data_IF_765706023124
#
_entry.id   IF_765706023124
#
_cell.length_a   1.000
_cell.length_b   1.000
_cell.length_c   1.000
_cell.angle_alpha   90.00
_cell.angle_beta   90.00
_cell.angle_gamma   90.00
#
_symmetry.space_group_name_H-M   'P 1'
#
loop_
_entity.id
_entity.type
_entity.pdbx_description
1 polymer ?
#
# COMPACT_ATOMS: atom_id res chain seq x y z
N UNK A 1 -4.26 -4.69 -21.67
CA UNK A 1 -2.67 -5.00 -21.49
C UNK A 1 -3.04 -5.83 -19.90
N UNK A 2 -2.27 -6.81 -19.69
CA UNK A 2 -2.16 -7.67 -18.85
C UNK A 2 -1.06 -7.42 -17.43
N UNK A 3 -1.35 -6.85 -16.46
CA UNK A 3 -0.40 -6.01 -15.68
C UNK A 3 -0.46 -7.75 -14.54
N UNK A 4 1.45 -7.77 -14.56
CA UNK A 4 2.07 -9.08 -13.30
C UNK A 4 2.73 -8.02 -12.55
N UNK A 5 2.22 -8.42 -11.14
CA UNK A 5 3.05 -7.36 -10.30
C UNK A 5 3.62 -8.41 -9.76
N UNK A 6 5.48 -8.03 -9.84
CA UNK A 6 6.47 -9.09 -9.34
C UNK A 6 7.00 -8.93 -8.17
N UNK A 7 7.03 -7.35 -8.03
CA UNK A 7 7.85 -6.85 -6.46
C UNK A 7 7.29 -5.60 -5.99
N UNK A 8 7.18 -5.44 -4.87
CA UNK A 8 6.65 -4.22 -4.25
C UNK A 8 7.36 -4.05 -2.79
N UNK A 9 7.99 -2.59 -3.40
CA UNK A 9 8.72 -1.92 -2.67
C UNK A 9 7.21 -0.56 -1.89
N UNK A 10 7.33 -0.92 -0.27
CA UNK A 10 6.85 -0.35 0.18
C UNK A 10 7.42 0.39 1.50
N UNK A 11 7.00 1.93 1.20
CA UNK A 11 8.15 2.78 2.44
C UNK A 11 7.35 3.66 2.99
N UNK A 12 7.05 4.11 4.39
CA UNK A 12 6.65 4.93 5.04
C UNK A 12 4.75 4.38 4.49
N UNK A 13 4.18 3.67 4.04
CA UNK A 13 2.54 3.40 4.01
C UNK A 13 1.51 2.61 4.97
N UNK A 14 1.24 3.44 6.04
CA UNK A 14 0.64 2.82 7.13
C UNK A 14 1.78 2.31 8.07
N UNK A 15 1.66 1.16 8.29
CA UNK A 15 2.64 0.49 9.34
C UNK A 15 3.63 -0.18 8.88
N UNK A 16 3.83 -0.39 7.26
CA UNK A 16 4.80 -0.63 6.68
C UNK A 16 5.92 0.33 6.62
N UNK A 17 6.86 -0.03 7.20
CA UNK A 17 8.45 1.16 7.16
C UNK A 17 9.29 1.23 6.13
N UNK A 18 10.00 -0.39 5.67
CA UNK A 18 10.05 -0.57 4.76
C UNK A 18 10.63 -2.09 4.33
N UNK A 19 9.66 -2.34 3.63
CA UNK A 19 9.32 -3.34 2.95
C UNK A 19 9.07 -3.85 2.06
N UNK A 20 9.91 -4.88 1.24
CA UNK A 20 9.76 -5.43 0.12
C UNK A 20 8.89 -7.23 0.16
N UNK A 21 8.12 -7.05 -0.89
CA UNK A 21 7.08 -8.16 -0.90
C UNK A 21 7.47 -8.53 -2.41
N UNK A 22 8.20 -9.54 -2.61
CA UNK A 22 8.09 -10.57 -3.78
C UNK A 22 6.89 -11.31 -3.71
N UNK A 23 5.90 -10.78 -5.21
CA UNK A 23 4.61 -11.81 -5.23
C UNK A 23 5.08 -12.70 -6.59
N UNK A 24 5.04 -13.83 -5.76
CA UNK A 24 4.57 -14.96 -6.65
C UNK A 24 3.03 -15.47 -6.99
N UNK A 25 3.04 -16.71 -7.60
CA UNK A 25 1.83 -17.34 -7.67
C UNK A 25 0.58 -17.50 -6.97
N UNK A 26 1.19 -17.43 -5.68
CA UNK A 26 1.05 -17.99 -4.08
C UNK A 26 1.88 -16.97 -3.30
N UNK A 27 1.18 -15.87 -2.38
CA UNK A 27 2.01 -15.86 -1.05
C UNK A 27 1.09 -15.55 0.11
N UNK A 28 2.12 -16.13 1.08
CA UNK A 28 1.68 -15.78 2.50
C UNK A 28 2.18 -15.11 3.22
N UNK A 29 1.42 -14.20 3.96
CA UNK A 29 2.07 -13.04 4.91
C UNK A 29 1.97 -13.76 6.19
N UNK A 30 3.01 -13.94 7.02
CA UNK A 30 3.05 -14.50 8.13
C UNK A 30 4.00 -13.60 9.19
N UNK A 31 3.07 -13.32 10.49
CA UNK A 31 3.96 -12.92 11.46
C UNK A 31 3.22 -11.97 12.65
N UNK A 32 3.68 -11.24 13.63
CA UNK A 32 3.31 -11.37 14.76
C UNK A 32 1.50 -10.96 14.72
N UNK A 33 0.38 -10.80 15.70
CA UNK A 33 -0.36 -10.23 15.56
C UNK A 33 -0.22 -8.55 15.93
N UNK A 34 -1.26 -7.53 14.89
CA UNK A 34 -0.95 -6.22 15.23
C UNK A 34 0.10 -5.88 14.42
N UNK A 35 0.96 -6.13 13.63
CA UNK A 35 2.13 -6.23 12.97
C UNK A 35 1.96 -5.45 11.92
N UNK A 36 0.87 -4.81 11.33
CA UNK A 36 0.44 -4.18 10.12
C UNK A 36 -0.01 -5.38 9.23
N UNK A 37 -0.11 -6.56 9.74
CA UNK A 37 -0.93 -7.99 8.66
C UNK A 37 -2.25 -8.07 8.86
N UNK A 38 -2.88 -7.07 9.65
CA UNK A 38 -4.08 -7.51 10.15
C UNK A 38 -5.20 -6.77 8.80
N UNK A 39 -5.47 -7.30 7.91
CA UNK A 39 -6.64 -7.27 6.77
C UNK A 39 -6.70 -5.63 5.98
N UNK A 40 -6.54 -4.61 6.57
CA UNK A 40 -6.33 -2.85 6.13
C UNK A 40 -5.09 -2.67 5.98
N UNK A 41 -4.13 -2.44 6.27
CA UNK A 41 -3.26 -2.07 5.62
C UNK A 41 -2.81 -2.96 3.87
N UNK A 42 -2.30 -4.15 4.34
CA UNK A 42 -2.00 -5.06 3.01
C UNK A 42 -3.10 -4.82 1.93
N UNK A 43 -4.44 -4.76 2.52
CA UNK A 43 -5.43 -4.79 1.40
C UNK A 43 -5.43 -3.45 1.05
N UNK A 44 -5.14 -2.53 1.58
CA UNK A 44 -5.37 -1.23 1.23
C UNK A 44 -3.97 -0.59 0.25
N UNK A 45 -2.85 -1.27 0.99
CA UNK A 45 -2.00 -1.10 -0.63
C UNK A 45 -2.29 -1.89 -1.60
N UNK A 46 -2.84 -2.58 -2.05
CA UNK A 46 -3.79 -3.39 -2.68
C UNK A 46 -4.51 -2.44 -3.64
N UNK A 47 -5.46 -2.05 -3.32
CA UNK A 47 -6.48 -1.58 -3.29
C UNK A 47 -6.02 0.04 -3.80
N UNK A 48 -4.87 0.73 -2.84
CA UNK A 48 -4.28 1.83 -3.77
C UNK A 48 -3.55 1.64 -5.12
N UNK A 49 -2.94 0.63 -4.82
CA UNK A 49 -2.06 0.03 -5.87
C UNK A 49 -3.08 0.18 -7.45
N UNK A 50 -4.37 -0.92 -7.12
CA UNK A 50 -5.58 -1.04 -8.35
C UNK A 50 -5.87 0.77 -8.25
N UNK A 51 -6.61 1.50 -7.75
CA UNK A 51 -6.65 2.47 -8.05
C UNK A 51 -5.41 3.66 -8.78
N UNK A 52 -4.22 3.35 -8.53
CA UNK A 52 -3.67 4.22 -9.20
C UNK A 52 -2.80 3.92 -10.37
N UNK A 53 -2.64 2.35 -10.53
CA UNK A 53 -1.87 2.08 -11.55
C UNK A 53 -2.94 1.51 -12.53
N UNK A 54 -4.35 0.70 -12.65
CA UNK A 54 -5.64 0.20 -13.22
C UNK A 54 -7.03 0.66 -13.48
N UNK A 55 -7.25 2.33 -12.42
CA UNK A 55 -8.21 2.84 -12.78
C UNK A 55 -7.76 4.17 -13.57
N UNK A 56 -8.60 4.57 -14.39
CA UNK A 56 -8.04 5.94 -15.33
C UNK A 56 -8.82 6.69 -14.16
N UNK A 57 -8.67 7.91 -13.57
CA UNK A 57 -9.21 8.36 -12.76
C UNK A 57 -9.11 9.78 -12.85
N UNK A 58 -10.42 10.70 -13.35
CA UNK A 58 -10.34 11.92 -13.29
C UNK A 58 -11.45 12.62 -12.24
N UNK A 59 -10.79 13.73 -11.86
CA UNK A 59 -9.08 13.89 -11.37
C UNK A 59 -8.53 12.69 -10.88
N UNK A 60 -6.76 12.53 -11.20
CA UNK A 60 -6.07 11.69 -10.75
C UNK A 60 -5.89 11.73 -9.42
N UNK A 61 -6.81 10.95 -8.30
CA UNK A 61 -6.72 11.07 -7.04
C UNK A 61 -6.64 9.61 -6.44
N UNK A 62 -5.79 9.01 -6.35
CA UNK A 62 -5.87 7.33 -5.97
C UNK A 62 -6.50 7.49 -4.75
N UNK A 63 -5.80 8.17 -3.70
CA UNK A 63 -5.48 8.68 -2.23
C UNK A 63 -6.96 8.64 -1.99
N UNK A 64 -7.68 9.40 -2.41
CA UNK A 64 -9.17 9.96 -1.85
C UNK A 64 -9.92 9.22 -0.99
N UNK A 65 -10.07 8.24 -1.49
CA UNK A 65 -10.37 6.94 -0.88
C UNK A 65 -10.40 6.91 0.72
N UNK A 66 -9.18 7.26 1.34
CA UNK A 66 -8.21 7.70 2.52
C UNK A 66 -8.52 8.85 3.12
N UNK A 67 -9.42 9.68 2.47
CA UNK A 67 -9.79 11.37 2.38
C UNK A 67 -8.64 12.10 2.41
N UNK A 68 -7.43 11.55 2.46
CA UNK A 68 -6.27 12.38 2.64
C UNK A 68 -5.09 11.12 2.52
N UNK A 69 -3.86 11.79 1.50
CA UNK A 69 -2.87 11.47 1.27
C UNK A 69 -1.97 11.44 3.15
N UNK A 70 -2.30 12.11 4.01
CA UNK A 70 -1.95 11.88 5.30
C UNK A 70 -2.22 11.05 5.82
N UNK A 71 -3.15 10.09 5.53
CA UNK A 71 -4.08 8.57 5.99
C UNK A 71 -3.59 7.60 5.03
N UNK A 72 -3.06 7.57 3.97
CA UNK A 72 -2.10 6.15 3.82
C UNK A 72 -0.72 6.66 3.92
N UNK A 73 -0.05 7.81 4.78
CA UNK A 73 1.59 7.79 5.24
C UNK A 73 1.40 7.26 6.45
N UNK A 74 2.32 6.25 6.91
CA UNK A 74 2.58 5.89 8.34
C UNK A 74 3.01 7.36 9.15
N UNK A 75 2.29 7.74 10.71
CA UNK A 75 2.70 8.29 11.50
C UNK A 75 3.53 8.68 11.97
N UNK A 76 4.90 7.83 11.17
CA UNK A 76 6.86 8.17 12.60
C UNK A 76 7.44 8.97 11.26
N UNK A 77 6.41 9.74 10.05
CA UNK A 77 7.42 10.69 9.51
C UNK A 77 7.10 12.47 9.87
N UNK A 78 7.06 12.38 11.08
CA UNK A 78 6.45 13.93 10.75
C UNK A 78 8.05 14.85 10.45
N UNK A 79 8.35 14.76 9.52
CA UNK A 79 9.99 15.64 9.17
C UNK A 79 9.51 15.77 8.05
N UNK A 80 8.74 16.55 7.39
CA UNK A 80 9.05 17.07 6.15
C UNK A 80 9.11 19.10 7.16
N UNK A 81 10.47 19.22 7.28
CA UNK A 81 10.56 20.68 7.51
C UNK A 81 11.55 21.10 6.22
#
# INVERSE_FOLDING_TARGET
>A
MKIILEEIHVENFKSFKNTTIRLNNFNVVVGPNASGKSNLDLVDLFRFLKKAIGEQLDPYAPYLEWWSCKNIVGSGEKNFQ
#
